data_IF_173509617492
#
_entry.id   IF_173509617492
#
_cell.length_a   1.000
_cell.length_b   1.000
_cell.length_c   1.000
_cell.angle_alpha   90.00
_cell.angle_beta   90.00
_cell.angle_gamma   90.00
#
_symmetry.space_group_name_H-M   'P 1'
#
loop_
_entity.id
_entity.type
_entity.pdbx_description
1 polymer ?
#
# COMPACT_ATOMS: atom_id res chain seq x y z
N UNK A 1 15.03 44.06 -47.56
CA UNK A 1 15.17 43.20 -47.07
C UNK A 1 15.54 41.88 -47.36
N UNK A 2 16.05 41.11 -46.72
CA UNK A 2 17.34 39.97 -47.20
C UNK A 2 16.24 38.84 -46.76
N UNK A 3 15.06 38.21 -47.50
CA UNK A 3 15.05 36.85 -46.97
C UNK A 3 16.06 35.98 -47.09
N UNK A 4 16.22 35.31 -46.03
CA UNK A 4 17.26 34.19 -45.77
C UNK A 4 16.76 32.97 -46.20
N UNK A 5 16.57 32.31 -47.28
CA UNK A 5 15.96 31.11 -47.72
C UNK A 5 16.84 30.02 -46.90
N UNK A 6 16.12 29.51 -45.81
CA UNK A 6 16.85 27.89 -44.84
C UNK A 6 17.29 26.86 -45.96
N UNK A 7 18.24 26.47 -44.99
CA UNK A 7 19.40 25.62 -45.85
C UNK A 7 18.38 23.92 -45.78
N UNK A 8 18.71 23.38 -46.92
CA UNK A 8 17.91 22.03 -47.11
C UNK A 8 18.44 21.13 -45.59
N UNK A 9 19.68 21.51 -45.74
CA UNK A 9 20.24 20.76 -44.09
C UNK A 9 19.38 20.84 -42.83
N UNK A 10 19.23 22.13 -42.68
CA UNK A 10 19.02 22.94 -41.54
C UNK A 10 17.45 22.71 -40.83
N UNK A 11 16.54 21.87 -42.26
CA UNK A 11 15.14 21.33 -42.27
C UNK A 11 15.36 20.21 -41.87
N UNK A 12 16.28 19.52 -42.26
CA UNK A 12 16.75 17.64 -42.44
C UNK A 12 17.44 17.82 -40.79
N UNK A 13 17.76 18.35 -40.04
CA UNK A 13 18.39 18.18 -39.30
C UNK A 13 17.36 18.16 -38.09
N UNK A 14 16.48 19.38 -38.47
CA UNK A 14 15.08 19.33 -37.61
C UNK A 14 13.99 18.33 -37.11
N UNK A 15 14.21 18.00 -38.71
CA UNK A 15 12.98 16.61 -38.47
C UNK A 15 13.84 15.70 -37.76
N UNK A 16 15.03 15.63 -38.06
CA UNK A 16 15.79 14.21 -37.27
C UNK A 16 15.35 14.42 -36.31
N UNK A 17 15.75 15.84 -35.23
CA UNK A 17 15.85 16.22 -33.39
C UNK A 17 14.47 15.81 -33.50
N UNK A 18 13.56 16.71 -34.49
CA UNK A 18 12.00 15.93 -33.83
C UNK A 18 11.56 14.63 -33.72
N UNK A 19 11.96 13.85 -34.77
CA UNK A 19 11.98 12.52 -34.70
C UNK A 19 12.33 11.29 -33.57
N UNK A 20 13.38 12.05 -33.41
CA UNK A 20 14.13 11.38 -32.27
C UNK A 20 13.21 12.08 -30.74
N UNK A 21 12.76 13.15 -30.58
CA UNK A 21 12.60 13.91 -29.68
C UNK A 21 10.89 12.94 -29.51
N UNK A 22 9.89 12.59 -30.69
CA UNK A 22 8.73 12.29 -30.87
C UNK A 22 9.06 10.47 -30.43
N UNK A 23 9.86 10.55 -30.80
CA UNK A 23 10.13 8.39 -30.11
C UNK A 23 10.74 8.32 -28.84
N UNK A 24 11.22 9.18 -28.12
CA UNK A 24 11.58 9.24 -26.92
C UNK A 24 10.03 9.61 -25.79
N UNK A 25 9.47 10.46 -26.70
CA UNK A 25 8.47 10.91 -26.03
C UNK A 25 6.97 9.76 -25.55
N UNK A 26 6.94 9.10 -26.76
CA UNK A 26 5.84 8.25 -26.86
C UNK A 26 5.86 6.74 -25.74
N UNK A 27 7.28 6.29 -25.87
CA UNK A 27 7.75 5.07 -25.21
C UNK A 27 7.56 5.62 -23.63
N UNK A 28 7.63 6.80 -23.02
CA UNK A 28 7.54 7.27 -21.56
C UNK A 28 5.89 7.30 -20.99
N UNK A 29 5.88 7.73 -22.15
CA UNK A 29 4.11 8.32 -21.71
C UNK A 29 2.90 6.71 -21.80
N UNK A 30 3.52 6.14 -22.33
CA UNK A 30 2.49 4.98 -22.58
C UNK A 30 3.07 4.03 -21.17
N UNK A 31 4.54 4.19 -20.60
CA UNK A 31 4.62 3.52 -19.54
C UNK A 31 3.51 3.93 -18.29
N UNK A 32 4.01 5.41 -18.66
CA UNK A 32 3.35 5.93 -17.10
C UNK A 32 1.97 5.90 -17.08
N UNK A 33 1.26 5.58 -18.25
CA UNK A 33 -0.28 5.31 -18.77
C UNK A 33 -0.57 4.50 -18.12
N UNK A 34 -0.12 2.73 -18.29
CA UNK A 34 0.01 1.86 -17.50
C UNK A 34 0.19 1.51 -16.13
N UNK A 35 1.09 2.13 -15.77
CA UNK A 35 1.28 2.37 -14.12
C UNK A 35 0.50 3.17 -13.44
N UNK A 36 -0.16 4.75 -13.98
CA UNK A 36 -1.55 5.27 -13.55
C UNK A 36 -3.10 4.52 -12.99
N UNK A 37 -3.40 3.27 -14.05
CA UNK A 37 -4.28 2.54 -14.43
C UNK A 37 -4.20 1.32 -13.86
N UNK A 38 -3.04 0.77 -13.76
CA UNK A 38 -2.86 0.20 -12.50
C UNK A 38 -2.94 0.72 -11.27
N UNK A 39 -2.11 1.69 -10.45
CA UNK A 39 -2.64 1.88 -9.26
C UNK A 39 -3.95 2.87 -9.02
N UNK A 40 -4.84 3.02 -9.74
CA UNK A 40 -5.66 3.38 -9.73
C UNK A 40 -7.07 2.08 -10.02
N UNK A 41 -6.42 1.04 -10.58
CA UNK A 41 -7.59 -0.46 -10.31
C UNK A 41 -7.30 -1.07 -8.80
N UNK A 42 -5.74 -0.70 -8.52
CA UNK A 42 -5.65 -0.95 -7.26
C UNK A 42 -6.41 -0.21 -5.92
N UNK A 43 -6.01 1.24 -6.05
CA UNK A 43 -6.93 2.45 -5.16
C UNK A 43 -8.66 2.15 -5.45
N UNK A 44 -9.09 1.57 -5.91
CA UNK A 44 -10.70 1.32 -6.70
C UNK A 44 -11.08 -0.06 -6.28
N UNK A 45 -10.07 -0.93 -6.15
CA UNK A 45 -10.11 -2.52 -5.69
C UNK A 45 -10.22 -2.00 -4.04
N UNK A 46 -9.12 -1.86 -3.50
CA UNK A 46 -9.54 -1.37 -1.85
C UNK A 46 -10.24 -0.59 -1.53
N UNK A 47 -11.17 0.51 -2.32
CA UNK A 47 -12.26 0.97 -1.89
C UNK A 47 -13.26 -0.09 -1.99
N UNK A 48 -13.52 -0.47 -3.09
CA UNK A 48 -14.70 -1.54 -2.95
C UNK A 48 -14.55 -2.73 -1.96
N UNK A 49 -13.75 -3.31 -1.42
CA UNK A 49 -13.39 -4.11 -0.37
C UNK A 49 -13.51 -3.67 1.22
N UNK A 50 -13.40 -2.18 1.22
CA UNK A 50 -14.05 -1.31 2.47
C UNK A 50 -15.37 -1.83 2.29
N UNK A 51 -16.18 -1.45 1.21
CA UNK A 51 -17.41 -1.28 0.97
C UNK A 51 -18.18 -2.68 1.49
N UNK A 52 -17.68 -3.98 0.91
CA UNK A 52 -17.75 -5.10 1.42
C UNK A 52 -17.74 -5.58 2.66
N UNK A 53 -16.16 -4.95 3.02
CA UNK A 53 -16.45 -5.01 4.60
C UNK A 53 -17.83 -4.49 5.58
N UNK A 54 -17.89 -3.11 5.31
CA UNK A 54 -19.13 -2.75 6.23
C UNK A 54 -20.55 -3.21 5.54
N UNK A 55 -21.01 -3.72 4.24
CA UNK A 55 -21.87 -4.48 3.72
C UNK A 55 -22.27 -5.76 4.44
N UNK A 56 -21.10 -6.75 4.77
CA UNK A 56 -21.30 -8.02 5.33
C UNK A 56 -21.36 -7.82 7.08
N UNK A 57 -20.99 -6.29 7.42
CA UNK A 57 -20.98 -6.14 9.13
C UNK A 57 -22.52 -5.58 9.34
N UNK A 58 -22.80 -5.05 8.35
CA UNK A 58 -24.44 -4.93 8.66
C UNK A 58 -25.30 -6.05 7.81
N UNK A 59 -25.18 -7.03 7.70
CA UNK A 59 -26.04 -8.29 8.01
C UNK A 59 -25.89 -8.51 6.31
N UNK A 60 -25.21 -7.92 5.08
CA UNK A 60 -25.45 -8.39 3.65
C UNK A 60 -24.72 -9.99 3.35
N UNK A 61 -25.16 -10.19 2.75
CA UNK A 61 -24.13 -11.44 2.13
C UNK A 61 -24.03 -11.46 0.80
N UNK A 62 -23.00 -12.07 0.95
CA UNK A 62 -22.20 -12.45 -0.50
C UNK A 62 -22.41 -14.22 -1.27
N UNK A 63 -22.61 -14.96 -0.52
CA UNK A 63 -22.85 -16.11 -0.70
C UNK A 63 -23.22 -16.73 -1.89
N UNK A 64 -23.99 -16.04 -2.69
CA UNK A 64 -23.98 -16.40 -4.02
C UNK A 64 -23.58 -15.40 -4.96
N UNK A 65 -22.81 -14.66 -4.58
CA UNK A 65 -21.78 -13.70 -5.55
C UNK A 65 -20.25 -14.45 -6.03
N UNK A 66 -20.10 -14.74 -7.45
CA UNK A 66 -19.10 -15.44 -8.16
C UNK A 66 -18.31 -14.95 -8.57
N UNK A 67 -18.52 -13.18 -9.29
CA UNK A 67 -17.98 -12.35 -10.15
C UNK A 67 -17.92 -11.46 -9.34
N UNK A 68 -17.02 -10.43 -9.67
CA UNK A 68 -17.02 -9.01 -9.51
C UNK A 68 -18.32 -8.60 -9.45
N UNK A 69 -19.12 -8.48 -10.68
CA UNK A 69 -20.15 -7.34 -11.31
C UNK A 69 -21.33 -7.82 -10.33
N UNK A 70 -21.47 -9.20 -10.14
CA UNK A 70 -22.45 -9.84 -9.43
C UNK A 70 -22.37 -9.01 -7.50
N UNK A 71 -20.89 -8.77 -7.18
CA UNK A 71 -20.55 -8.06 -5.89
C UNK A 71 -20.84 -6.89 -6.29
N UNK A 72 -20.74 -6.18 -6.88
CA UNK A 72 -20.79 -4.74 -6.90
C UNK A 72 -22.71 -4.71 -7.18
N UNK A 73 -23.24 -5.45 -7.60
CA UNK A 73 -25.04 -5.44 -7.97
C UNK A 73 -25.39 -5.73 -6.30
N UNK A 74 -24.97 -6.51 -5.76
CA UNK A 74 -25.05 -6.54 -4.31
C UNK A 74 -24.74 -5.30 -3.45
N UNK A 75 -23.96 -5.08 -4.02
CA UNK A 75 -23.72 -3.23 -2.30
C UNK A 75 -24.55 -2.43 -3.24
N UNK A 76 -24.71 -2.26 -3.83
CA UNK A 76 -25.51 -1.15 -4.84
C UNK A 76 -27.38 -1.62 -4.04
N UNK A 77 -27.31 -2.98 -3.48
CA UNK A 77 -28.80 -2.42 -2.99
C UNK A 77 -28.98 -2.20 -1.94
N UNK A 78 -30.38 -1.95 -1.74
CA UNK A 78 -31.01 -0.98 -0.06
C UNK A 78 -31.47 -1.51 0.60
N UNK A 79 -31.27 -1.52 1.72
CA UNK A 79 -32.13 -2.00 2.56
C UNK A 79 -33.27 -1.93 2.77
N UNK A 80 -34.77 -2.48 2.69
CA UNK A 80 -35.94 -2.46 2.47
C UNK A 80 -36.67 -1.57 3.37
N UNK A 81 -37.89 -0.87 3.16
CA UNK A 81 -38.20 0.40 3.97
C UNK A 81 -38.35 -0.08 5.44
N UNK A 82 -39.47 -1.52 5.58
CA UNK A 82 -39.55 -1.76 6.55
C UNK A 82 -38.68 -1.70 7.60
N UNK A 83 -36.95 -3.10 6.73
CA UNK A 83 -36.32 -2.93 7.86
C UNK A 83 -35.17 -1.88 8.02
N UNK A 84 -35.00 -0.97 7.06
CA UNK A 84 -34.77 0.65 7.05
C UNK A 84 -35.04 1.03 8.19
N UNK A 85 -36.01 1.37 8.95
CA UNK A 85 -36.69 2.02 9.87
C UNK A 85 -36.16 1.26 11.49
N UNK A 86 -36.11 -0.14 11.39
CA UNK A 86 -35.14 -0.70 12.25
C UNK A 86 -34.24 -1.23 12.42
N UNK A 87 -33.48 -0.19 11.48
CA UNK A 87 -31.73 -0.38 11.55
C UNK A 87 -30.75 0.75 12.14
N UNK A 88 -30.43 0.25 13.27
CA UNK A 88 -29.05 1.20 13.02
C UNK A 88 -28.30 1.16 12.38
N UNK A 89 -27.57 2.08 11.64
CA UNK A 89 -26.31 2.37 10.65
C UNK A 89 -27.24 2.86 9.68
N UNK A 90 -26.69 2.14 8.58
CA UNK A 90 -26.80 2.70 6.95
C UNK A 90 -27.62 1.56 6.33
N UNK A 91 -28.43 2.26 6.05
CA UNK A 91 -30.14 1.37 5.17
C UNK A 91 -29.66 1.52 3.73
N UNK A 92 -28.40 2.66 3.21
CA UNK A 92 -28.96 3.19 1.52
C UNK A 92 -27.45 1.97 0.95
N UNK A 93 -27.47 1.92 -0.18
CA UNK A 93 -25.96 1.26 -1.08
C UNK A 93 -25.06 1.84 -0.37
N UNK A 94 -23.63 0.54 -0.44
CA UNK A 94 -22.61 0.76 -0.09
C UNK A 94 -21.70 1.50 -0.79
N UNK A 95 -21.71 1.94 -2.17
CA UNK A 95 -21.26 2.11 -3.35
C UNK A 95 -22.03 3.06 -4.37
N UNK A 96 -21.58 4.11 -5.22
CA UNK A 96 -21.85 4.65 -5.68
C UNK A 96 -22.99 3.88 -6.88
N UNK A 97 -24.49 4.22 -6.81
CA UNK A 97 -25.29 4.11 -8.23
C UNK A 97 -24.45 3.50 -9.82
N UNK A 98 -23.70 4.75 -9.84
CA UNK A 98 -22.58 4.65 -11.14
C UNK A 98 -21.53 3.77 -11.53
N UNK A 99 -21.29 3.21 -10.16
CA UNK A 99 -20.47 2.04 -10.43
C UNK A 99 -20.45 1.03 -11.25
N UNK A 100 -19.76 1.31 -12.75
CA UNK A 100 -19.74 0.17 -13.49
C UNK A 100 -18.54 -0.58 -13.57
N UNK A 101 -18.32 -1.91 -14.16
CA UNK A 101 -17.49 -2.51 -14.23
C UNK A 101 -17.27 -2.68 -15.60
N UNK A 102 -15.69 -2.91 -16.19
CA UNK A 102 -15.16 -3.00 -17.55
C UNK A 102 -14.52 -4.42 -17.95
N UNK A 103 -15.39 -5.79 -18.48
CA UNK A 103 -14.78 -6.81 -18.00
C UNK A 103 -13.37 -6.76 -19.03
N UNK A 104 -12.68 -7.72 -18.25
CA UNK A 104 -11.59 -7.55 -19.30
C UNK A 104 -11.35 -8.99 -20.58
N UNK A 105 -11.21 -8.54 -21.86
CA UNK A 105 -11.00 -9.39 -22.79
C UNK A 105 -10.23 -10.69 -22.83
N UNK A 106 -9.40 -10.50 -22.00
CA UNK A 106 -8.45 -11.83 -21.40
C UNK A 106 -8.90 -12.52 -20.53
N UNK A 107 -9.81 -12.12 -19.51
CA UNK A 107 -10.19 -13.10 -18.53
C UNK A 107 -9.36 -12.72 -17.51
N UNK A 108 -7.99 -11.76 -17.37
CA UNK A 108 -7.54 -11.57 -16.66
C UNK A 108 -7.91 -10.03 -15.50
N UNK A 109 -7.56 -9.82 -15.11
CA UNK A 109 -7.53 -8.78 -13.60
C UNK A 109 -8.22 -8.93 -12.29
N UNK A 110 -9.23 -7.93 -12.37
CA UNK A 110 -9.93 -7.92 -10.55
C UNK A 110 -10.75 -9.46 -10.75
N UNK A 111 -10.59 -9.85 -9.69
CA UNK A 111 -11.59 -11.48 -9.48
C UNK A 111 -11.88 -11.56 -7.91
N UNK A 112 -13.30 -12.10 -8.02
CA UNK A 112 -13.76 -11.96 -6.16
C UNK A 112 -13.42 -13.68 -5.78
N UNK A 113 -12.85 -13.14 -4.63
CA UNK A 113 -12.60 -15.02 -3.90
C UNK A 113 -13.49 -14.69 -2.70
N UNK A 114 -14.52 -15.62 -3.41
CA UNK A 114 -15.43 -16.39 -2.26
C UNK A 114 -15.15 -16.59 -1.01
N UNK A 115 -13.94 -17.42 -0.47
CA UNK A 115 -13.52 -18.04 0.51
C UNK A 115 -12.72 -16.96 1.30
N UNK A 116 -12.55 -15.67 0.81
CA UNK A 116 -11.90 -14.44 1.43
C UNK A 116 -12.71 -13.35 1.36
N UNK A 117 -14.05 -13.66 0.99
CA UNK A 117 -15.05 -12.59 0.89
C UNK A 117 -14.35 -10.87 0.11
N UNK A 118 -13.46 -11.27 -0.88
CA UNK A 118 -12.29 -10.02 -0.95
C UNK A 118 -11.99 -9.99 -2.51
N UNK A 119 -12.36 -8.85 -3.33
CA UNK A 119 -11.60 -8.93 -4.90
C UNK A 119 -10.39 -8.98 -4.84
N UNK A 120 -9.55 -9.45 -5.26
CA UNK A 120 -7.73 -9.52 -5.64
C UNK A 120 -7.61 -9.42 -7.16
N UNK A 121 -6.42 -8.61 -6.92
CA UNK A 121 -6.12 -8.34 -8.17
C UNK A 121 -5.48 -9.38 -9.16
N UNK A 122 -4.75 -9.32 -10.57
CA UNK A 122 -4.41 -9.87 -11.23
C UNK A 122 -5.24 -11.58 -11.15
N UNK A 123 -6.37 -11.64 -10.98
CA UNK A 123 -6.83 -13.11 -11.20
C UNK A 123 -7.52 -13.30 -12.45
N UNK A 124 -7.40 -14.46 -12.44
CA UNK A 124 -7.62 -15.60 -14.21
C UNK A 124 -9.27 -16.30 -14.03
N UNK A 125 -10.44 -15.19 -13.88
CA UNK A 125 -11.44 -16.37 -14.31
C UNK A 125 -12.56 -15.75 -15.27
N UNK A 126 -13.42 -16.22 -14.98
CA UNK A 126 -14.67 -15.69 -15.90
C UNK A 126 -15.48 -14.73 -15.35
N UNK A 127 -15.55 -13.36 -15.54
CA UNK A 127 -15.90 -12.27 -15.14
C UNK A 127 -15.11 -11.57 -14.73
N UNK A 128 -13.63 -11.49 -15.03
CA UNK A 128 -12.46 -10.75 -14.51
C UNK A 128 -12.76 -9.02 -14.82
N UNK A 129 -12.37 -8.31 -14.19
CA UNK A 129 -12.36 -6.86 -14.17
C UNK A 129 -11.55 -6.43 -14.29
N UNK A 130 -11.22 -5.38 -15.22
CA UNK A 130 -9.78 -4.77 -15.86
C UNK A 130 -9.94 -3.47 -15.59
N UNK A 131 -11.54 -1.95 -15.33
CA UNK A 131 -11.60 -2.00 -14.88
C UNK A 131 -12.51 -0.84 -13.93
N UNK A 132 -12.80 -0.29 -13.18
CA UNK A 132 -13.65 0.56 -12.89
C UNK A 132 -14.47 1.53 -13.15
N UNK A 133 -15.64 2.08 -13.54
CA UNK A 133 -15.81 3.51 -14.06
C UNK A 133 -17.14 3.71 -13.22
N UNK A 134 -17.23 5.59 -13.72
CA UNK A 134 -18.61 5.70 -13.32
C UNK A 134 -19.53 5.78 -14.84
N UNK A 135 -20.72 5.71 -14.67
CA UNK A 135 -21.40 5.61 -15.78
C UNK A 135 -22.64 6.74 -15.06
N UNK A 136 -23.00 7.67 -15.89
CA UNK A 136 -24.14 8.77 -15.32
C UNK A 136 -25.44 8.10 -15.80
N UNK A 137 -25.65 7.05 -17.21
CA UNK A 137 -26.89 6.06 -17.33
C UNK A 137 -26.97 5.17 -16.03
N UNK A 138 -26.17 4.74 -15.12
CA UNK A 138 -26.36 3.72 -14.12
C UNK A 138 -27.19 4.39 -13.33
N UNK A 139 -27.24 5.59 -12.49
CA UNK A 139 -27.73 6.57 -12.13
C UNK A 139 -28.98 6.75 -11.91
N UNK A 140 -29.76 6.06 -12.87
CA UNK A 140 -31.00 6.34 -13.33
C UNK A 140 -31.90 4.79 -12.69
N UNK A 141 -31.10 4.14 -12.63
CA UNK A 141 -31.69 2.58 -11.93
C UNK A 141 -32.03 2.89 -10.20
N UNK A 142 -33.21 2.64 -10.14
CA UNK A 142 -33.45 2.36 -8.56
C UNK A 142 -33.20 1.07 -8.35
N UNK A 143 -32.30 1.03 -6.86
CA UNK A 143 -31.60 0.12 -6.24
C UNK A 143 -33.05 -0.47 -5.65
N UNK A 144 -32.02 -2.21 -6.07
CA UNK A 144 -32.58 -3.60 -5.54
C UNK A 144 -33.11 -3.06 -4.09
N UNK A 145 -34.05 -3.37 -3.33
CA UNK A 145 -34.40 -3.76 -2.24
C UNK A 145 -33.96 -5.14 -2.29
N UNK A 146 -33.08 -5.34 -0.13
CA UNK A 146 -32.98 -6.68 0.13
C UNK A 146 -33.23 -6.26 1.90
N UNK A 147 -33.18 -7.35 2.15
CA UNK A 147 -33.56 -8.22 3.66
C UNK A 147 -31.80 -8.13 4.20
N UNK A 148 -31.43 -7.75 5.23
CA UNK A 148 -30.04 -8.06 5.77
C UNK A 148 -30.31 -9.11 7.37
N UNK A 149 -29.68 -9.65 7.42
CA UNK A 149 -29.63 -10.95 8.87
C UNK A 149 -28.77 -9.78 9.72
N UNK A 150 -29.48 -9.46 10.53
CA UNK A 150 -28.75 -8.51 11.76
C UNK A 150 -28.72 -9.10 13.47
N UNK A 151 -28.20 -8.81 14.08
CA UNK A 151 -27.69 -9.11 15.41
C UNK A 151 -28.23 -8.57 16.23
N UNK A 152 -28.67 -7.24 16.17
CA UNK A 152 -29.53 -5.99 16.92
C UNK A 152 -30.48 -5.13 15.89
N UNK A 153 -31.84 -5.11 16.32
CA UNK A 153 -32.71 -3.89 15.34
C UNK A 153 -33.76 -3.42 16.34
N UNK A 154 -34.31 -2.32 15.43
CA UNK A 154 -35.00 -1.53 16.90
C UNK A 154 -36.12 -2.45 16.98
N UNK A 155 -37.24 -2.71 18.26
CA UNK A 155 -38.22 -2.97 18.21
C UNK A 155 -39.37 -2.89 17.10
N UNK A 156 -40.09 -4.01 16.94
CA UNK A 156 -41.14 -4.00 15.67
C UNK A 156 -42.18 -3.34 16.99
N UNK A 157 -42.63 -3.71 17.91
CA UNK A 157 -43.83 -3.69 18.77
C UNK A 157 -43.94 -3.38 20.14
N UNK A 158 -42.71 -3.33 20.93
CA UNK A 158 -42.33 -3.38 21.94
C UNK A 158 -42.19 -1.97 22.30
N UNK A 159 -42.25 -1.26 23.45
CA UNK A 159 -42.23 0.27 24.11
C UNK A 159 -40.32 0.09 24.43
N UNK A 160 -39.49 -1.02 24.49
CA UNK A 160 -37.66 -1.05 24.49
C UNK A 160 -37.31 -0.97 23.72
N UNK A 161 -36.60 -0.31 23.28
CA UNK A 161 -35.77 0.69 21.87
C UNK A 161 -35.25 -1.10 21.33
N UNK A 162 -34.71 -2.13 21.28
CA UNK A 162 -34.55 -3.19 20.62
C UNK A 162 -34.33 -4.22 20.74
N UNK A 163 -34.75 -4.76 19.60
CA UNK A 163 -35.37 -6.37 19.04
C UNK A 163 -33.72 -7.24 19.13
N UNK A 164 -33.97 -8.30 19.60
CA UNK A 164 -32.78 -9.47 19.01
C UNK A 164 -33.35 -10.65 18.60
N UNK A 165 -32.78 -10.76 17.47
CA UNK A 165 -33.14 -12.49 16.82
C UNK A 165 -32.46 -13.34 17.38
N UNK A 166 -33.00 -14.05 18.00
CA UNK A 166 -32.02 -15.58 18.25
C UNK A 166 -31.68 -16.49 17.78
N UNK A 167 -30.55 -17.13 17.67
CA UNK A 167 -30.09 -17.80 16.69
C UNK A 167 -30.24 -18.93 17.39
N UNK A 168 -31.48 -19.75 16.16
CA UNK A 168 -31.88 -21.01 16.54
C UNK A 168 -30.92 -22.21 17.45
N UNK A 169 -31.11 -22.53 19.05
CA UNK A 169 -30.16 -23.52 19.53
C UNK A 169 -30.29 -24.92 18.41
N UNK A 170 -28.86 -24.89 18.21
CA UNK A 170 -28.32 -26.40 17.60
C UNK A 170 -29.19 -27.04 18.46
N UNK A 171 -30.18 -28.00 18.14
CA UNK A 171 -30.63 -29.05 19.00
C UNK A 171 -29.68 -29.61 19.79
N UNK A 172 -30.00 -29.71 21.17
CA UNK A 172 -28.93 -30.43 22.28
C UNK A 172 -29.34 -32.06 22.31
N UNK A 173 -28.09 -32.67 22.28
CA UNK A 173 -28.59 -33.71 22.65
C UNK A 173 -29.71 -34.48 23.21
N UNK A 174 -30.39 -35.04 22.93
CA UNK A 174 -31.49 -35.13 23.88
C UNK A 174 -31.34 -36.10 25.18
N UNK A 175 -32.39 -35.00 25.81
CA UNK A 175 -31.91 -35.22 27.55
C UNK A 175 -32.57 -36.23 27.84
N UNK A 176 -31.56 -37.79 28.61
CA UNK A 176 -32.02 -38.86 28.97
C UNK A 176 -32.94 -38.44 30.72
N UNK A 177 -34.01 -38.55 30.30
CA UNK A 177 -34.51 -38.53 31.71
C UNK A 177 -33.53 -39.39 32.80
N UNK A 178 -33.38 -38.54 34.13
CA UNK A 178 -33.10 -39.23 35.03
C UNK A 178 -33.70 -39.78 35.52
N UNK A 179 -33.98 -41.18 36.04
CA UNK A 179 -35.00 -41.30 37.46
C UNK A 179 -34.60 -41.23 39.21
N UNK A 180 -35.62 -40.36 39.27
CA UNK A 180 -34.61 -40.18 40.65
C UNK A 180 -35.42 -41.33 41.55
N UNK A 181 -34.51 -41.80 42.26
CA UNK A 181 -34.79 -42.93 43.21
C UNK A 181 -34.19 -42.29 44.88
N UNK A 182 -35.19 -42.41 45.44
CA UNK A 182 -35.29 -41.47 47.43
C UNK A 182 -35.03 -42.40 47.94
N UNK A 183 -33.13 -42.40 48.17
CA UNK A 183 -33.03 -43.21 49.52
C UNK A 183 -31.85 -42.46 50.27
N UNK A 184 -32.26 -42.24 51.76
CA UNK A 184 -31.68 -41.29 52.84
C UNK A 184 -29.87 -41.63 53.19
N UNK A 185 -29.49 -40.31 53.38
CA UNK A 185 -28.61 -39.72 54.21
C UNK A 185 -27.07 -40.54 53.72
N UNK A 186 -26.37 -38.97 53.17
CA UNK A 186 -24.85 -39.08 52.98
C UNK A 186 -24.25 -38.10 52.21
N UNK A 187 -23.42 -36.71 53.53
CA UNK A 187 -22.90 -36.14 53.45
C UNK A 187 -22.76 -34.68 52.48
N UNK A 188 -21.59 -33.99 53.20
CA UNK A 188 -21.90 -32.55 51.83
C UNK A 188 -21.34 -33.02 50.52
N UNK A 189 -21.53 -33.21 49.62
CA UNK A 189 -21.47 -33.71 48.15
C UNK A 189 -20.99 -32.39 47.85
N UNK A 190 -19.54 -32.14 47.26
CA UNK A 190 -18.83 -31.45 46.45
C UNK A 190 -19.81 -30.64 45.35
N UNK A 191 -19.86 -29.12 45.11
CA UNK A 191 -20.58 -28.26 44.00
C UNK A 191 -20.17 -29.44 42.66
N UNK A 192 -20.19 -29.41 41.42
CA UNK A 192 -20.12 -29.88 40.11
C UNK A 192 -19.09 -28.34 39.82
N UNK A 193 -18.35 -29.05 39.40
CA UNK A 193 -17.44 -28.15 39.19
C UNK A 193 -17.78 -26.98 37.90
N UNK A 194 -17.70 -25.80 38.19
CA UNK A 194 -17.96 -24.57 36.92
C UNK A 194 -17.23 -25.06 35.51
N UNK A 195 -18.71 -24.89 35.02
CA UNK A 195 -17.59 -25.13 33.43
C UNK A 195 -17.10 -23.92 33.28
N UNK A 196 -15.83 -23.73 32.46
CA UNK A 196 -14.64 -23.00 32.52
C UNK A 196 -15.53 -22.05 31.78
N UNK A 197 -15.07 -20.88 32.32
CA UNK A 197 -15.43 -19.56 31.45
C UNK A 197 -15.10 -19.12 30.03
N UNK A 198 -15.77 -19.19 28.96
CA UNK A 198 -14.77 -18.89 27.98
C UNK A 198 -14.00 -17.90 28.27
N UNK A 199 -12.78 -18.24 27.84
CA UNK A 199 -11.69 -17.23 28.00
C UNK A 199 -11.49 -16.64 26.63
N UNK A 200 -11.87 -15.18 27.52
CA UNK A 200 -11.41 -14.38 25.87
C UNK A 200 -10.02 -13.96 25.93
N UNK A 201 -9.97 -14.23 24.93
CA UNK A 201 -8.23 -13.87 24.23
C UNK A 201 -8.42 -12.46 23.97
N UNK A 202 -7.84 -12.03 24.43
CA UNK A 202 -7.60 -10.20 24.68
C UNK A 202 -6.95 -9.76 23.16
N UNK A 203 -6.77 -8.91 22.22
CA UNK A 203 -6.04 -8.52 21.36
C UNK A 203 -4.95 -7.56 21.03
N UNK A 204 -3.92 -8.24 21.22
CA UNK A 204 -2.63 -6.92 21.56
C UNK A 204 -2.36 -6.00 20.10
N UNK A 205 -1.61 -4.96 20.74
CA UNK A 205 -1.83 -3.53 20.06
C UNK A 205 -0.40 -3.66 19.35
N UNK A 206 -0.24 -3.26 18.13
CA UNK A 206 0.99 -3.21 17.51
C UNK A 206 1.96 -2.88 17.75
N UNK A 207 2.89 -2.59 17.56
CA UNK A 207 4.07 -1.97 18.12
C UNK A 207 4.53 -0.44 17.83
N UNK A 208 4.90 0.61 18.54
CA UNK A 208 5.48 2.05 18.12
C UNK A 208 6.46 2.34 17.39
N UNK A 209 6.54 2.78 15.97
CA UNK A 209 7.94 2.85 15.71
C UNK A 209 8.40 4.73 15.54
N UNK A 210 9.13 4.60 16.13
CA UNK A 210 10.28 5.71 16.66
C UNK A 210 10.38 6.68 15.53
N UNK A 211 10.78 6.34 13.73
CA UNK A 211 10.65 6.79 13.42
C UNK A 211 9.57 6.56 11.97
N UNK A 212 8.52 7.45 11.50
CA UNK A 212 7.45 7.18 10.90
C UNK A 212 7.89 7.12 9.62
N UNK A 213 7.03 6.38 8.88
CA UNK A 213 7.21 6.14 7.27
C UNK A 213 7.22 7.90 6.57
N UNK A 214 8.03 7.69 5.64
CA UNK A 214 7.89 8.60 4.65
C UNK A 214 9.31 8.70 4.03
N UNK A 215 9.67 10.26 3.32
CA UNK A 215 10.54 10.39 2.63
C UNK A 215 11.56 11.35 2.91
N UNK A 216 13.07 11.30 3.09
CA UNK A 216 14.09 11.80 4.23
C UNK A 216 15.23 12.02 3.05
N UNK A 217 16.39 13.67 3.10
CA UNK A 217 17.27 13.29 2.32
C UNK A 217 18.17 12.31 2.93
N UNK A 218 18.50 11.86 1.51
CA UNK A 218 19.94 10.73 1.20
C UNK A 218 20.72 10.48 2.33
N UNK A 219 20.87 11.84 2.61
CA UNK A 219 22.30 12.51 3.52
C UNK A 219 21.84 11.52 5.31
N UNK A 220 20.52 11.70 5.36
CA UNK A 220 20.19 10.94 7.08
C UNK A 220 20.05 9.13 6.86
N UNK A 221 20.16 8.88 5.89
CA UNK A 221 19.83 7.25 5.65
C UNK A 221 20.85 6.85 6.59
N UNK A 222 20.56 5.17 6.95
CA UNK A 222 20.89 4.74 7.97
C UNK A 222 19.81 5.32 9.31
N UNK A 223 19.12 5.41 8.96
CA UNK A 223 17.93 5.78 10.23
C UNK A 223 17.94 4.59 11.14
N UNK A 224 17.76 4.73 12.46
CA UNK A 224 17.94 3.79 13.64
C UNK A 224 16.41 4.11 13.98
N UNK A 225 15.76 3.04 13.37
CA UNK A 225 14.05 2.75 13.79
C UNK A 225 14.60 1.99 15.20
N UNK A 226 13.57 2.41 16.15
CA UNK A 226 13.58 1.23 17.49
C UNK A 226 11.94 1.46 17.36
N UNK A 227 11.61 0.56 17.70
CA UNK A 227 10.14 -0.40 18.10
C UNK A 227 9.77 -0.53 19.64
N UNK A 228 8.64 0.10 20.06
CA UNK A 228 8.40 0.21 21.53
C UNK A 228 7.23 -0.55 21.92
N UNK A 229 7.23 -1.54 22.73
CA UNK A 229 5.78 -2.49 22.79
C UNK A 229 4.62 -1.77 23.66
N UNK A 230 3.60 -1.68 23.49
CA UNK A 230 2.60 -0.96 24.36
C UNK A 230 1.89 -1.41 25.39
N UNK A 231 1.95 -2.90 25.17
CA UNK A 231 1.44 -4.24 25.74
C UNK A 231 1.53 -4.05 27.24
N UNK A 232 1.17 -4.71 27.97
CA UNK A 232 1.22 -5.11 29.44
C UNK A 232 2.73 -5.52 29.24
N UNK A 233 3.83 -5.35 30.13
CA UNK A 233 4.53 -6.23 30.58
C UNK A 233 4.91 -8.13 29.96
N UNK A 234 5.63 -8.88 29.51
CA UNK A 234 5.36 -9.92 29.69
C UNK A 234 4.47 -10.88 29.01
N UNK A 235 3.25 -10.03 28.23
CA UNK A 235 2.25 -10.57 27.28
C UNK A 235 3.04 -10.72 26.16
N UNK A 236 3.81 -9.84 25.73
CA UNK A 236 4.14 -10.19 24.05
C UNK A 236 5.46 -10.06 23.82
N UNK A 237 6.31 -10.51 22.58
CA UNK A 237 7.28 -9.95 22.12
C UNK A 237 7.42 -9.00 20.53
N UNK A 238 8.41 -8.22 20.28
CA UNK A 238 8.14 -7.99 19.14
C UNK A 238 8.73 -8.98 17.75
N UNK A 239 7.78 -9.22 17.34
CA UNK A 239 8.81 -9.26 15.76
C UNK A 239 8.94 -8.31 14.84
N UNK A 240 9.88 -8.37 13.76
CA UNK A 240 9.76 -7.83 12.56
C UNK A 240 10.41 -8.10 11.13
N UNK A 241 10.20 -7.84 9.98
CA UNK A 241 10.88 -8.17 8.91
C UNK A 241 11.30 -6.82 7.96
N UNK A 242 11.93 -7.27 7.33
CA UNK A 242 12.61 -6.06 6.29
C UNK A 242 12.46 -6.75 5.22
N UNK A 243 11.78 -5.98 3.88
CA UNK A 243 11.57 -6.00 2.64
C UNK A 243 10.89 -7.40 2.28
N UNK A 244 9.87 -7.89 3.08
CA UNK A 244 9.17 -9.04 2.94
C UNK A 244 9.58 -9.73 3.29
N UNK A 245 10.89 -9.70 3.81
CA UNK A 245 11.67 -11.35 4.58
C UNK A 245 11.20 -12.29 5.58
N UNK A 246 12.38 -12.43 6.20
CA UNK A 246 11.73 -13.71 7.30
C UNK A 246 11.47 -13.02 8.65
N UNK A 247 10.63 -13.39 9.43
CA UNK A 247 10.18 -12.35 10.68
C UNK A 247 11.33 -12.95 11.35
N UNK A 248 11.97 -12.14 12.38
CA UNK A 248 13.11 -12.00 12.93
C UNK A 248 12.34 -11.38 14.46
N UNK A 249 13.06 -11.74 15.54
CA UNK A 249 12.76 -11.11 17.16
C UNK A 249 13.52 -9.90 17.50
N UNK A 250 12.96 -9.11 17.89
CA UNK A 250 13.50 -7.37 17.76
C UNK A 250 14.10 -7.29 18.91
N UNK A 251 15.73 -7.16 18.83
CA UNK A 251 16.34 -7.12 20.38
C UNK A 251 17.17 -5.67 20.15
N UNK A 252 17.37 -4.92 19.30
CA UNK A 252 17.98 -4.17 18.65
C UNK A 252 17.91 -3.04 17.78
N UNK A 253 17.57 -1.49 18.08
CA UNK A 253 17.32 -0.77 16.88
C UNK A 253 17.65 -1.32 15.64
N UNK A 254 16.77 -1.25 14.48
CA UNK A 254 16.92 -1.34 13.27
C UNK A 254 17.40 -0.56 12.23
N UNK A 255 19.11 -0.12 11.60
CA UNK A 255 19.05 0.77 10.50
C UNK A 255 18.44 0.26 9.25
N UNK A 256 17.99 1.43 8.37
CA UNK A 256 16.87 1.14 7.30
C UNK A 256 17.16 2.52 6.30
N UNK A 257 17.60 1.80 5.26
CA UNK A 257 18.54 1.99 4.16
C UNK A 257 17.46 2.73 3.12
N UNK A 258 17.45 3.53 2.18
CA UNK A 258 16.69 3.75 0.93
C UNK A 258 15.72 2.61 0.13
N UNK A 259 14.43 2.74 -0.04
CA UNK A 259 13.72 2.03 0.02
C UNK A 259 13.34 0.75 0.62
N UNK A 260 13.66 0.93 1.98
CA UNK A 260 13.73 -0.26 2.55
C UNK A 260 11.54 0.10 3.04
N UNK A 261 11.40 -1.52 3.11
CA UNK A 261 9.80 -1.71 3.77
C UNK A 261 10.25 -2.34 5.56
N UNK A 262 10.03 -1.85 5.98
CA UNK A 262 9.83 -2.01 7.12
C UNK A 262 8.52 -2.68 8.06
N UNK A 263 8.12 -4.05 8.26
CA UNK A 263 7.16 -4.71 8.41
C UNK A 263 7.27 -4.87 10.05
N UNK A 264 6.31 -4.75 10.97
CA UNK A 264 6.65 -5.22 12.11
C UNK A 264 5.19 -5.61 13.19
N UNK A 265 5.34 -6.64 14.27
CA UNK A 265 3.61 -7.04 14.74
C UNK A 265 4.33 -7.61 16.27
N UNK A 266 3.53 -7.48 17.23
CA UNK A 266 3.51 -7.95 18.53
C UNK A 266 2.80 -9.36 18.52
N UNK A 267 3.74 -10.21 19.16
CA UNK A 267 2.91 -11.72 19.28
C UNK A 267 3.10 -11.97 20.75
N UNK A 268 2.02 -12.78 20.33
CA UNK A 268 1.47 -13.11 22.18
C UNK A 268 2.79 -14.36 22.45
N UNK A 269 3.27 -13.76 24.05
CA UNK A 269 3.80 -15.17 24.85
C UNK A 269 2.95 -15.65 25.86
N UNK A 270 1.85 -15.84 25.72
CA UNK A 270 0.57 -16.21 26.87
C UNK A 270 -0.47 -16.54 25.98
N UNK A 271 -0.81 -17.66 26.58
CA UNK A 271 -2.12 -18.15 26.22
C UNK A 271 -3.58 -16.80 25.99
N UNK A 272 -3.83 -16.54 26.89
CA UNK A 272 -4.72 -15.36 27.00
C UNK A 272 -4.83 -13.95 25.86
N UNK A 273 -3.91 -13.93 25.08
CA UNK A 273 -3.88 -12.84 24.10
C UNK A 273 -3.39 -13.52 22.72
N UNK A 274 -4.23 -13.09 21.65
CA UNK A 274 -4.44 -13.24 20.75
C UNK A 274 -2.85 -11.72 19.95
N UNK A 275 -2.17 -12.52 19.07
CA UNK A 275 -1.10 -11.23 18.34
C UNK A 275 -2.22 -10.26 17.67
N UNK A 276 -0.79 -8.85 17.95
CA UNK A 276 -1.63 -7.77 16.85
C UNK A 276 -1.78 -8.22 15.63
N UNK A 277 -2.46 -6.46 14.76
CA UNK A 277 -2.42 -6.75 13.60
C UNK A 277 -0.66 -6.20 13.11
N UNK A 278 -0.55 -6.74 11.86
CA UNK A 278 1.03 -6.06 11.36
C UNK A 278 0.62 -4.62 10.87
N UNK A 279 1.68 -4.07 10.71
CA UNK A 279 2.23 -2.81 10.37
C UNK A 279 3.49 -2.53 9.67
N UNK A 280 3.46 -1.89 8.77
CA UNK A 280 4.44 -1.74 7.71
C UNK A 280 4.66 -0.40 7.61
N UNK A 281 5.68 -0.14 7.11
CA UNK A 281 6.15 1.44 6.96
C UNK A 281 7.49 1.52 5.80
N UNK A 282 7.42 2.59 5.36
CA UNK A 282 8.08 2.50 4.45
C UNK A 282 9.09 3.91 4.48
N UNK A 283 10.11 3.71 3.84
CA UNK A 283 11.42 4.93 4.05
C UNK A 283 12.25 5.08 2.69
N UNK A 284 12.06 6.55 1.87
CA UNK A 284 12.00 6.83 0.86
C UNK A 284 12.95 7.77 0.90
N UNK A 285 13.90 7.51 -0.20
CA UNK A 285 15.37 8.72 -0.18
C UNK A 285 14.84 9.61 -1.27
N UNK A 286 14.61 11.09 -0.83
CA UNK A 286 14.33 12.24 -1.05
C UNK A 286 15.91 12.81 -2.15
N UNK A 287 16.03 12.51 -3.52
CA UNK A 287 17.40 13.08 -4.16
C UNK A 287 17.53 14.40 -3.77
N UNK A 288 18.21 14.53 -3.49
CA UNK A 288 19.20 16.20 -3.33
C UNK A 288 20.15 16.30 -4.65
N UNK A 289 19.98 17.61 -5.34
CA UNK A 289 20.31 18.18 -6.30
C UNK A 289 21.93 18.49 -6.26
N UNK A 290 22.66 17.94 -6.68
CA UNK A 290 24.11 17.94 -6.73
C UNK A 290 24.63 19.63 -7.43
N UNK A 291 25.25 20.51 -6.79
CA UNK A 291 26.07 21.58 -6.84
C UNK A 291 26.92 21.35 -8.06
N UNK A 292 26.93 22.35 -8.79
CA UNK A 292 28.14 22.25 -10.00
C UNK A 292 29.70 22.51 -9.43
N UNK A 293 30.48 21.86 -9.49
CA UNK A 293 31.86 21.51 -9.31
C UNK A 293 32.36 23.01 -9.77
N UNK A 294 33.47 23.50 -8.92
CA UNK A 294 34.01 24.70 -9.48
C UNK A 294 35.49 23.64 -10.14
N UNK A 295 36.11 24.48 -10.81
CA UNK A 295 36.95 24.42 -11.89
C UNK A 295 37.82 25.58 -11.91
N UNK A 296 39.01 25.33 -11.24
CA UNK A 296 39.94 26.41 -10.79
C UNK A 296 41.21 26.12 -11.48
N UNK A 297 41.75 27.01 -12.71
CA UNK A 297 43.19 26.96 -13.12
C UNK A 297 43.84 27.72 -12.71
N UNK A 298 45.09 27.59 -12.34
CA UNK A 298 45.92 28.19 -11.75
C UNK A 298 46.34 29.19 -12.60
N UNK A 299 46.47 29.50 -13.80
CA UNK A 299 46.42 30.98 -14.87
C UNK A 299 45.16 30.92 -15.62
N UNK A 300 44.70 31.22 -16.35
CA UNK A 300 43.47 31.82 -17.12
C UNK A 300 43.39 31.23 -18.39
N UNK A 301 44.95 31.40 -18.99
CA UNK A 301 44.90 31.22 -20.15
C UNK A 301 46.36 30.06 -20.47
N UNK A 302 46.37 29.18 -21.36
CA UNK A 302 48.12 29.08 -21.46
C UNK A 302 48.93 30.17 -22.25
N UNK A 303 50.33 30.48 -21.66
CA UNK A 303 51.18 31.09 -22.35
C UNK A 303 52.13 31.23 -23.38
N UNK A 304 52.57 31.97 -24.06
CA UNK A 304 53.64 31.36 -25.15
C UNK A 304 54.91 31.09 -24.32
N UNK A 305 55.43 31.84 -23.63
CA UNK A 305 57.12 31.65 -22.75
C UNK A 305 56.65 31.26 -21.74
N UNK A 306 55.67 31.81 -21.12
CA UNK A 306 55.61 31.47 -19.27
C UNK A 306 54.07 30.53 -19.14
N UNK A 307 53.91 30.25 -17.89
CA UNK A 307 52.50 29.16 -17.90
C UNK A 307 52.17 28.25 -19.00
N UNK A 308 53.16 27.80 -19.54
CA UNK A 308 52.92 26.70 -21.06
C UNK A 308 52.12 25.16 -20.49
N UNK A 309 52.35 25.44 -18.77
CA UNK A 309 51.62 24.12 -18.16
C UNK A 309 50.47 24.93 -17.53
N UNK A 310 49.50 24.62 -16.94
CA UNK A 310 48.20 24.76 -16.35
C UNK A 310 47.56 23.82 -15.65
N UNK A 311 48.23 23.89 -13.96
CA UNK A 311 47.44 22.93 -12.89
C UNK A 311 46.17 23.62 -12.77
N UNK A 312 45.03 22.62 -12.98
CA UNK A 312 43.36 22.50 -12.81
C UNK A 312 43.63 21.74 -11.33
N UNK A 313 42.62 22.41 -10.97
CA UNK A 313 41.78 22.21 -9.78
C UNK A 313 40.53 21.56 -9.67
N UNK A 314 40.27 20.58 -9.07
CA UNK A 314 38.37 20.71 -8.70
C UNK A 314 37.97 20.52 -7.77
N UNK A 315 37.36 21.61 -7.77
CA UNK A 315 36.14 21.78 -5.63
C UNK A 315 35.36 20.85 -5.84
N UNK A 316 34.84 19.94 -4.82
CA UNK A 316 33.50 19.39 -4.92
C UNK A 316 32.47 19.91 -3.75
N UNK A 317 31.94 21.11 -3.92
CA UNK A 317 30.83 21.99 -3.05
C UNK A 317 30.10 20.95 -2.21
N UNK A 318 30.05 19.17 -2.49
CA UNK A 318 29.25 18.49 -2.48
C UNK A 318 29.74 17.47 -0.95
N UNK A 319 28.73 17.04 -0.38
CA UNK A 319 29.49 16.27 0.85
C UNK A 319 30.03 14.51 -0.20
N UNK A 320 31.58 14.55 0.50
CA UNK A 320 31.85 13.68 -0.10
C UNK A 320 31.16 11.84 -0.35
N UNK A 321 30.71 11.91 1.12
CA UNK A 321 29.90 10.43 0.98
C UNK A 321 28.69 10.30 0.15
N UNK A 322 28.43 11.29 -0.40
CA UNK A 322 27.29 11.10 -1.84
C UNK A 322 27.64 11.32 -2.91
N UNK A 323 28.61 11.94 -3.53
CA UNK A 323 29.09 12.53 -4.98
C UNK A 323 30.68 12.13 -4.80
N UNK A 324 30.71 12.19 -6.47
CA UNK A 324 32.34 11.89 -6.77
C UNK A 324 32.78 12.96 -7.71
N UNK A 325 34.09 13.27 -8.13
CA UNK A 325 34.44 14.29 -8.82
C UNK A 325 34.74 13.20 -10.23
N UNK A 326 34.37 13.82 -11.60
CA UNK A 326 34.90 13.14 -12.49
C UNK A 326 35.06 14.39 -13.60
N UNK A 327 36.30 14.10 -14.53
CA UNK A 327 36.56 15.06 -15.40
C UNK A 327 36.79 14.34 -16.55
N UNK A 328 36.49 14.87 -18.19
CA UNK A 328 36.91 14.72 -19.11
C UNK A 328 37.66 15.78 -20.04
N UNK A 329 38.43 15.17 -20.84
CA UNK A 329 39.54 16.12 -21.61
C UNK A 329 39.38 15.91 -23.25
N UNK A 330 38.97 17.36 -24.13
CA UNK A 330 38.62 16.86 -25.64
C UNK A 330 37.66 15.88 -25.90
N UNK A 331 36.21 15.79 -25.40
CA UNK A 331 35.90 14.93 -25.05
C UNK A 331 35.81 13.63 -25.56
N UNK A 332 36.81 13.14 -24.69
CA UNK A 332 37.22 11.76 -24.61
C UNK A 332 36.53 11.24 -23.35
N UNK A 333 36.94 10.03 -22.75
CA UNK A 333 36.14 9.14 -21.39
C UNK A 333 36.51 10.31 -20.38
N UNK A 334 35.38 9.95 -19.55
CA UNK A 334 35.49 10.42 -17.85
C UNK A 334 36.26 9.59 -17.52
N UNK A 335 37.39 10.07 -16.26
CA UNK A 335 38.11 9.41 -15.56
C UNK A 335 38.11 10.50 -14.13
N UNK A 336 38.41 9.38 -13.29
CA UNK A 336 38.02 10.48 -11.86
C UNK A 336 38.75 11.04 -11.34
N UNK A 337 38.62 11.97 -11.16
CA UNK A 337 39.29 13.04 -10.20
C UNK A 337 39.98 12.40 -8.79
N UNK A 338 41.49 12.89 -8.44
CA UNK A 338 42.17 12.25 -7.31
C UNK A 338 42.86 13.22 -6.91
N UNK A 339 43.52 13.93 -7.83
CA UNK A 339 44.31 15.22 -7.14
C UNK A 339 44.18 16.09 -8.74
N UNK A 340 44.61 17.17 -8.54
CA UNK A 340 45.06 18.44 -9.18
C UNK A 340 46.24 17.66 -10.50
N UNK A 341 46.04 18.39 -12.02
CA UNK A 341 46.46 17.62 -13.02
C UNK A 341 46.84 18.71 -14.28
N UNK A 342 47.83 18.22 -14.49
CA UNK A 342 48.92 19.32 -15.34
C UNK A 342 48.23 19.45 -16.72
N UNK A 343 47.62 20.18 -17.39
CA UNK A 343 47.54 20.66 -18.78
C UNK A 343 48.25 21.37 -19.64
N UNK A 344 49.15 20.65 -20.62
CA UNK A 344 50.35 21.04 -21.31
C UNK A 344 49.52 21.84 -22.67
N UNK A 345 49.75 23.01 -23.00
CA UNK A 345 49.78 23.92 -24.51
C UNK A 345 49.70 22.63 -25.67
N UNK A 346 50.97 21.81 -25.68
CA UNK A 346 50.78 21.42 -26.68
C UNK A 346 49.79 20.60 -27.36
N UNK A 347 49.27 19.68 -26.01
CA UNK A 347 47.89 19.16 -25.76
C UNK A 347 46.71 19.41 -26.55
N UNK A 348 46.79 20.94 -26.65
CA UNK A 348 45.78 22.06 -27.03
C UNK A 348 46.12 23.30 -27.98
N UNK A 349 46.99 22.86 -29.29
CA UNK A 349 47.35 23.60 -30.18
C UNK A 349 46.61 24.70 -30.44
N UNK A 350 45.36 24.75 -30.19
CA UNK A 350 44.58 26.20 -30.91
C UNK A 350 44.08 26.83 -30.09
N UNK A 351 44.35 26.49 -28.97
CA UNK A 351 44.05 27.37 -27.40
C UNK A 351 42.68 26.38 -26.70
#
# INVERSE_FOLDING_TARGET
MKHRAFSLLEVVIALVVLGILGSFTFVSVNGISKRIARQKLESDVDTVNRAVGSYLAMGGSLKDAQTPAEVIARLKRTTSAADARRTTGLSSSFVDARLGVVLSPDQRGVIWDANRARLMLDGAGTGAVAKFVLGDSLAEVSPVEETRSRTVSFAKESSWIWDYQDRAPTAAPTTTEISVVSEADAGPTSHPAASPAPTFTQLLSPPTFSVPSGTYGISRFDLPVSLTNPNPSGSSKIVYAIDYGDWQDYNSPISVSPGTILSAQTVSTQGDWRDSRKQDQEYRAEPSALTVPRIEPNYPTFGNFFHREVEVSLENPNPAALSRLEYRLQGGDWRPYANPFLLSRTDFNNG
#
